data_IF_447304717380
#
_entry.id   IF_447304717380
#
_cell.length_a   1.000
_cell.length_b   1.000
_cell.length_c   1.000
_cell.angle_alpha   90.00
_cell.angle_beta   90.00
_cell.angle_gamma   90.00
#
_symmetry.space_group_name_H-M   'P 1'
#
loop_
_entity.id
_entity.type
_entity.pdbx_description
1 polymer ?
#
# COMPACT_ATOMS: atom_id res chain seq x y z
N UNK A 1 14.03 -5.20 8.91
CA UNK A 1 13.66 -4.64 8.06
C UNK A 1 12.35 -4.42 8.74
N UNK A 2 11.27 -3.39 9.11
CA UNK A 2 9.72 -3.62 10.00
C UNK A 2 9.18 -4.62 8.67
N UNK A 3 7.96 -5.57 9.43
CA UNK A 3 7.17 -6.20 8.58
C UNK A 3 6.27 -5.71 8.40
N UNK A 4 6.16 -5.47 7.17
CA UNK A 4 5.06 -5.12 6.19
C UNK A 4 3.47 -5.64 6.22
N UNK A 5 2.45 -5.01 6.57
CA UNK A 5 1.10 -4.99 6.71
C UNK A 5 0.91 -6.00 5.79
N UNK A 6 1.43 -6.40 4.63
CA UNK A 6 1.25 -7.11 3.59
C UNK A 6 1.66 -8.71 4.09
N UNK A 7 2.60 -9.03 4.79
CA UNK A 7 2.94 -10.07 5.54
C UNK A 7 2.16 -10.16 6.40
N UNK A 8 1.53 -9.75 7.48
CA UNK A 8 0.41 -9.85 8.56
C UNK A 8 -0.70 -10.30 8.03
N UNK A 9 -1.28 -9.84 6.93
CA UNK A 9 -2.39 -10.59 5.99
C UNK A 9 -1.87 -11.53 5.73
N UNK A 10 -0.58 -11.97 4.73
CA UNK A 10 -0.67 -13.18 4.44
C UNK A 10 -0.32 -14.17 5.67
N UNK A 11 0.02 -14.06 7.04
CA UNK A 11 0.16 -14.86 7.99
C UNK A 11 -1.31 -14.97 8.62
N UNK A 12 -2.07 -14.05 8.76
CA UNK A 12 -3.18 -13.85 9.06
C UNK A 12 -3.87 -15.04 7.57
N UNK A 13 -4.27 -14.80 6.69
CA UNK A 13 -4.21 -16.16 5.67
C UNK A 13 -4.17 -17.30 5.88
N UNK A 14 -2.62 -17.72 5.81
CA UNK A 14 -2.24 -18.86 5.85
C UNK A 14 -2.71 -19.65 7.63
N UNK A 15 -2.50 -18.65 8.69
CA UNK A 15 -3.13 -19.10 9.76
C UNK A 15 -4.46 -19.61 9.24
N UNK A 16 -5.54 -18.84 8.85
CA UNK A 16 -7.09 -18.96 8.73
C UNK A 16 -7.48 -20.57 7.42
N UNK A 17 -6.36 -21.00 6.72
CA UNK A 17 -6.26 -22.19 5.92
C UNK A 17 -5.89 -23.21 6.99
N UNK A 18 -4.88 -23.10 7.68
CA UNK A 18 -4.52 -24.44 8.82
C UNK A 18 -5.76 -24.54 9.64
N UNK A 19 -6.38 -23.61 10.14
CA UNK A 19 -7.62 -23.84 11.19
C UNK A 19 -8.77 -23.78 10.11
N UNK A 20 -9.11 -23.65 9.30
CA UNK A 20 -10.21 -24.65 8.07
C UNK A 20 -9.83 -26.28 7.74
N UNK A 21 -8.66 -26.26 7.72
CA UNK A 21 -8.31 -27.72 7.31
C UNK A 21 -8.01 -28.75 8.94
N UNK A 22 -7.42 -28.09 9.78
CA UNK A 22 -7.54 -28.71 11.10
C UNK A 22 -9.68 -29.19 11.34
N UNK A 23 -10.54 -28.12 11.11
CA UNK A 23 -11.65 -27.42 11.24
C UNK A 23 -12.44 -28.78 10.76
N UNK A 24 -11.64 -29.27 9.29
CA UNK A 24 -12.31 -30.12 8.46
C UNK A 24 -12.17 -31.42 8.89
N UNK A 25 -10.87 -31.59 9.28
CA UNK A 25 -10.14 -33.27 9.73
C UNK A 25 -10.85 -33.40 11.29
N UNK A 26 -11.19 -32.50 11.57
CA UNK A 26 -12.47 -32.76 13.10
C UNK A 26 -13.66 -33.31 12.83
N UNK A 27 -14.12 -32.46 11.77
CA UNK A 27 -15.54 -33.15 11.34
C UNK A 27 -15.61 -34.21 10.76
N UNK A 28 -14.32 -34.80 10.06
CA UNK A 28 -14.10 -35.87 9.29
C UNK A 28 -14.50 -37.32 9.77
N UNK A 29 -13.35 -36.80 11.44
CA UNK A 29 -13.02 -37.80 12.02
C UNK A 29 -13.73 -38.24 13.50
N UNK A 30 -14.64 -37.12 13.96
CA UNK A 30 -15.96 -37.42 15.18
C UNK A 30 -16.55 -36.46 15.15
N UNK A 31 -17.08 -36.10 14.10
CA UNK A 31 -17.97 -34.94 14.00
C UNK A 31 -18.73 -33.57 14.69
N UNK A 32 -19.13 -33.01 14.02
CA UNK A 32 -19.19 -31.70 14.13
C UNK A 32 -19.06 -31.63 15.55
N UNK A 33 -19.89 -31.95 16.63
CA UNK A 33 -19.73 -31.81 18.11
C UNK A 33 -18.59 -31.67 19.05
N UNK A 34 -17.42 -32.82 17.90
CA UNK A 34 -16.50 -32.58 18.93
C UNK A 34 -15.46 -31.07 19.63
N UNK A 35 -15.17 -31.13 20.34
CA UNK A 35 -14.73 -29.89 20.97
C UNK A 35 -13.48 -29.63 20.46
N UNK A 36 -12.76 -28.35 20.02
CA UNK A 36 -11.41 -28.11 18.88
C UNK A 36 -10.52 -28.30 20.26
N UNK A 37 -9.51 -28.79 19.55
CA UNK A 37 -8.51 -29.94 19.78
C UNK A 37 -7.30 -28.63 20.49
N UNK A 38 -6.60 -28.68 21.10
CA UNK A 38 -5.39 -27.64 21.69
C UNK A 38 -4.84 -27.08 20.86
N UNK A 39 -4.31 -27.69 19.42
CA UNK A 39 -3.65 -27.54 18.43
C UNK A 39 -5.01 -26.39 17.21
N UNK A 40 -5.71 -26.43 17.30
CA UNK A 40 -7.25 -25.23 16.76
C UNK A 40 -7.37 -24.46 17.74
N UNK A 41 -7.52 -24.66 19.37
CA UNK A 41 -7.48 -23.15 20.21
C UNK A 41 -6.20 -22.57 19.65
N UNK A 42 -5.29 -23.05 19.67
CA UNK A 42 -3.74 -22.20 19.76
C UNK A 42 -3.69 -21.38 17.85
N UNK A 43 -4.08 -21.93 16.74
CA UNK A 43 -4.58 -21.24 15.92
C UNK A 43 -5.31 -20.33 15.86
N UNK A 44 -6.70 -20.36 16.58
CA UNK A 44 -7.87 -19.47 16.97
C UNK A 44 -6.80 -17.72 17.49
N UNK A 45 -5.86 -18.39 18.88
CA UNK A 45 -5.78 -17.06 19.32
C UNK A 45 -4.27 -16.69 18.82
N UNK A 46 -3.65 -17.54 17.92
CA UNK A 46 -2.51 -16.89 16.59
C UNK A 46 -3.34 -15.57 15.79
N UNK A 47 -4.27 -16.41 15.48
CA UNK A 47 -5.41 -15.60 14.40
C UNK A 47 -5.99 -14.14 15.04
N UNK A 48 -5.86 -13.97 16.46
CA UNK A 48 -6.58 -13.16 17.16
C UNK A 48 -5.37 -12.23 17.14
N UNK A 49 -4.91 -12.56 17.84
CA UNK A 49 -3.18 -11.86 17.95
C UNK A 49 -2.94 -10.79 16.87
N UNK A 50 -2.71 -11.71 15.79
CA UNK A 50 -2.00 -11.22 14.38
C UNK A 50 -3.50 -10.14 14.07
N UNK A 51 -4.60 -10.24 14.03
CA UNK A 51 -5.71 -9.17 13.72
C UNK A 51 -5.30 -8.05 14.56
N UNK A 52 -5.36 -8.29 16.11
CA UNK A 52 -5.39 -7.58 16.76
C UNK A 52 -3.59 -6.10 16.44
N UNK A 53 -2.94 -6.89 15.94
CA UNK A 53 -1.22 -6.32 15.41
C UNK A 53 -1.44 -5.73 14.21
N UNK A 54 -2.49 -6.01 13.08
CA UNK A 54 -2.73 -5.50 11.66
C UNK A 54 -3.54 -4.15 12.36
N UNK A 55 -4.29 -4.31 13.39
CA UNK A 55 -5.02 -3.43 13.76
C UNK A 55 -4.96 -2.19 14.26
N UNK A 56 -3.50 -2.54 15.53
CA UNK A 56 -2.81 -1.70 16.00
C UNK A 56 -2.01 -0.64 15.02
N UNK A 57 -1.48 -1.45 14.02
CA UNK A 57 -0.79 -0.49 12.67
C UNK A 57 -1.60 0.29 12.00
N UNK A 58 -3.05 0.08 11.85
CA UNK A 58 -3.91 0.55 10.92
C UNK A 58 -4.44 1.97 11.76
N UNK A 59 -4.17 1.72 13.25
CA UNK A 59 -4.43 2.92 13.76
C UNK A 59 -3.32 3.73 13.90
N UNK A 60 -2.82 3.43 13.78
CA UNK A 60 -0.74 3.97 13.83
C UNK A 60 -1.02 4.93 12.75
N UNK A 61 -1.44 4.50 11.68
CA UNK A 61 -1.31 5.28 10.16
C UNK A 61 -2.43 6.03 9.87
N UNK A 62 -3.38 6.31 10.91
CA UNK A 62 -4.41 7.02 10.71
C UNK A 62 -4.30 7.54 12.10
N UNK A 63 -3.20 8.16 12.41
CA UNK A 63 -2.80 9.11 13.86
C UNK A 63 -1.96 10.21 12.56
N UNK A 64 -2.22 11.31 12.84
CA UNK A 64 -2.10 12.21 12.27
C UNK A 64 -0.10 12.54 12.16
N UNK A 65 0.22 12.47 10.87
CA UNK A 65 1.75 12.44 10.51
C UNK A 65 2.11 13.85 11.00
N UNK A 66 3.41 13.31 11.94
CA UNK A 66 4.42 15.25 11.86
C UNK A 66 4.60 15.83 10.48
N UNK A 67 4.11 17.15 10.99
CA UNK A 67 4.45 17.83 9.88
C UNK A 67 5.18 18.03 8.90
N UNK A 68 6.25 18.33 7.84
CA UNK A 68 7.11 18.85 7.41
C UNK A 68 8.32 19.52 8.44
N UNK A 69 7.56 20.48 9.03
CA UNK A 69 8.44 21.27 9.84
C UNK A 69 8.68 20.99 10.91
N UNK A 70 7.71 19.90 11.68
CA UNK A 70 8.03 18.95 13.00
C UNK A 70 9.22 18.23 12.86
N UNK A 71 9.85 17.95 11.29
CA UNK A 71 10.41 17.04 11.13
C UNK A 71 11.54 17.82 11.01
N UNK A 72 12.22 18.62 10.21
CA UNK A 72 12.71 19.42 10.00
C UNK A 72 13.99 20.10 11.18
N UNK A 73 12.94 20.40 12.11
CA UNK A 73 14.03 20.38 13.60
C UNK A 73 15.25 19.68 13.97
N UNK A 74 14.83 18.32 13.27
CA UNK A 74 15.82 17.33 14.02
C UNK A 74 17.17 17.27 13.17
N UNK A 75 17.35 18.67 11.72
CA UNK A 75 18.06 18.32 11.35
C UNK A 75 18.88 19.59 11.20
N UNK A 76 18.82 20.47 11.50
CA UNK A 76 19.10 21.88 11.63
C UNK A 76 19.92 21.85 13.20
N UNK A 77 21.56 21.38 13.14
CA UNK A 77 22.23 21.88 13.79
C UNK A 77 22.55 23.30 13.38
N UNK A 78 22.59 24.20 14.82
CA UNK A 78 22.18 25.59 14.41
C UNK A 78 24.32 25.41 14.90
N UNK A 79 24.95 25.08 13.64
CA UNK A 79 26.09 25.44 13.24
C UNK A 79 26.22 26.29 12.64
N UNK A 80 25.84 27.96 12.95
CA UNK A 80 26.01 29.26 12.04
C UNK A 80 27.56 28.86 11.43
N UNK A 81 27.43 28.62 10.15
CA UNK A 81 28.71 28.51 9.16
C UNK A 81 29.09 29.71 9.00
N UNK A 82 30.08 30.35 9.36
CA UNK A 82 30.21 31.91 9.26
C UNK A 82 30.21 31.79 7.46
N UNK A 83 29.62 33.09 6.79
CA UNK A 83 29.61 33.80 5.46
C UNK A 83 31.15 33.40 4.86
N UNK A 84 30.44 33.07 3.18
CA UNK A 84 31.31 33.43 2.39
C UNK A 84 30.64 33.03 0.71
N UNK A 85 30.76 34.20 0.37
CA UNK A 85 30.26 33.83 -1.31
C UNK A 85 28.89 33.61 -1.76
N UNK A 86 28.69 34.84 -2.34
CA UNK A 86 27.70 34.57 -3.59
C UNK A 86 27.93 34.15 -4.77
N UNK A 87 27.17 33.34 -5.10
CA UNK A 87 27.33 32.62 -6.07
C UNK A 87 26.46 33.02 -7.49
N UNK A 88 26.99 33.36 -8.13
CA UNK A 88 26.04 34.40 -9.55
C UNK A 88 24.85 33.18 -10.41
N UNK A 89 24.05 33.91 -10.41
CA UNK A 89 22.69 33.30 -10.98
C UNK A 89 23.28 32.56 -12.38
N UNK A 90 23.22 31.81 -12.72
CA UNK A 90 23.61 30.62 -13.76
C UNK A 90 22.22 30.69 -14.56
N UNK A 91 22.27 31.84 -15.33
CA UNK A 91 22.04 31.84 -16.51
C UNK A 91 20.64 31.01 -17.56
N UNK A 92 19.41 31.75 -17.07
CA UNK A 92 18.06 31.18 -17.63
C UNK A 92 18.35 30.26 -18.71
N UNK A 93 19.08 29.18 -19.32
CA UNK A 93 18.58 28.58 -20.33
C UNK A 93 17.73 28.41 -20.94
N UNK A 94 17.07 28.83 -21.78
CA UNK A 94 15.60 28.90 -22.76
C UNK A 94 14.48 27.74 -22.03
N UNK A 95 13.66 27.92 -21.53
CA UNK A 95 12.60 26.88 -20.94
C UNK A 95 12.29 26.37 -22.02
N UNK A 96 12.35 25.24 -22.55
CA UNK A 96 11.07 24.70 -23.74
C UNK A 96 9.47 25.06 -22.91
N UNK A 97 8.50 25.54 -23.55
CA UNK A 97 7.74 25.75 -23.12
C UNK A 97 7.00 24.58 -23.10
N UNK A 98 6.69 24.46 -21.37
CA UNK A 98 5.41 23.25 -20.84
C UNK A 98 4.63 23.07 -21.44
N UNK A 99 4.62 21.60 -22.05
CA UNK A 99 2.88 21.31 -22.53
C UNK A 99 1.84 22.00 -21.53
N UNK A 100 1.15 22.13 -21.98
CA UNK A 100 -0.19 22.68 -21.01
C UNK A 100 -0.19 21.53 -20.23
N UNK A 101 -0.80 21.74 -18.81
CA UNK A 101 -0.83 20.10 -17.80
C UNK A 101 -2.03 19.76 -18.08
N UNK A 102 -2.53 19.18 -18.70
CA UNK A 102 -3.85 18.27 -18.76
C UNK A 102 -4.63 17.74 -17.10
N UNK A 103 -5.80 18.58 -17.46
CA UNK A 103 -6.67 18.09 -16.22
C UNK A 103 -6.61 16.65 -15.86
N UNK A 104 -6.73 16.02 -15.19
CA UNK A 104 -7.34 14.73 -14.33
C UNK A 104 -8.78 14.19 -15.67
N UNK A 105 -9.78 15.49 -15.63
CA UNK A 105 -11.11 15.12 -16.66
C UNK A 105 -9.95 15.03 -17.87
N UNK A 106 -9.56 15.82 -18.28
CA UNK A 106 -8.83 15.81 -20.02
C UNK A 106 -8.51 14.50 -19.71
N UNK A 107 -7.29 13.81 -19.39
CA UNK A 107 -7.49 12.39 -19.59
C UNK A 107 -7.88 11.17 -19.56
N UNK A 108 -9.08 11.41 -18.61
CA UNK A 108 -10.45 10.54 -18.54
C UNK A 108 -10.81 10.40 -20.05
N UNK A 109 -11.18 11.98 -20.64
CA UNK A 109 -11.75 12.15 -21.61
C UNK A 109 -11.02 11.33 -23.31
N UNK A 110 -9.71 11.71 -23.27
CA UNK A 110 -8.90 11.56 -23.86
C UNK A 110 -8.76 9.55 -24.07
N UNK A 111 -8.76 9.12 -22.96
CA UNK A 111 -8.70 7.83 -22.89
C UNK A 111 -10.03 6.91 -23.52
N UNK A 112 -10.97 8.11 -22.96
CA UNK A 112 -12.85 7.28 -23.61
C UNK A 112 -12.34 7.05 -24.78
N UNK A 113 -11.86 8.58 -25.45
CA UNK A 113 -12.15 8.56 -27.46
C UNK A 113 -11.32 7.42 -27.78
N UNK A 114 -9.86 7.33 -27.51
CA UNK A 114 -9.60 6.28 -27.83
C UNK A 114 -9.44 5.16 -27.79
N UNK A 115 -10.56 4.82 -26.81
CA UNK A 115 -11.27 3.41 -26.80
C UNK A 115 -12.52 2.98 -27.39
N UNK A 116 -13.30 4.41 -27.84
CA UNK A 116 -14.49 3.97 -28.55
C UNK A 116 -14.01 4.21 -30.48
N UNK A 117 -12.89 4.87 -30.27
CA UNK A 117 -12.20 4.85 -31.38
C UNK A 117 -11.57 3.30 -31.99
N UNK A 118 -11.11 2.82 -30.94
CA UNK A 118 -10.57 1.44 -31.18
C UNK A 118 -11.61 0.68 -31.39
N UNK A 119 -12.37 0.48 -30.92
CA UNK A 119 -13.81 -0.74 -31.20
C UNK A 119 -14.35 -0.24 -32.46
N UNK A 120 -14.36 1.21 -32.73
CA UNK A 120 -14.89 1.64 -34.45
C UNK A 120 -14.24 1.73 -35.37
N UNK A 121 -12.98 0.90 -34.81
CA UNK A 121 -11.60 1.05 -36.01
C UNK A 121 -12.06 -0.34 -37.34
N UNK A 122 -12.20 -0.51 -38.06
CA UNK A 122 -12.70 -1.54 -38.78
C UNK A 122 -11.93 -2.31 -39.02
N UNK A 123 -12.32 -3.73 -38.33
CA UNK A 123 -11.81 -5.28 -38.30
C UNK A 123 -10.85 -5.80 -39.84
N UNK A 124 -10.16 -5.57 -39.80
CA UNK A 124 -9.10 -6.00 -40.99
C UNK A 124 -9.80 -7.55 -41.28
N UNK A 125 -10.37 -7.83 -42.52
CA UNK A 125 -10.66 -9.02 -43.01
C UNK A 125 -9.11 -10.36 -42.97
N UNK A 126 -9.24 -11.19 -41.62
CA UNK A 126 -7.85 -12.11 -42.09
C UNK A 126 -7.81 -12.84 -43.58
N UNK A 127 -6.64 -12.55 -43.84
CA UNK A 127 -6.27 -13.33 -45.04
C UNK A 127 -6.67 -14.81 -45.33
#
# INVERSE_FOLDING_TARGET
MPIRISSVNKKIAANGQALHRAMMSRQDAGGKDKQPSEAEAALIEERRALKEERDKRKAQALLPKPSALDRLVRTHHPQAKDKKVTKEAQAAKETKKTKPHKSRAEKHAEKAEALEAARRAPKKPAK
#
